data_IF_580905200565
#
_entry.id   IF_580905200565
#
_cell.length_a   1.000
_cell.length_b   1.000
_cell.length_c   1.000
_cell.angle_alpha   90.00
_cell.angle_beta   90.00
_cell.angle_gamma   90.00
#
_symmetry.space_group_name_H-M   'P 1'
#
loop_
_entity.id
_entity.type
_entity.pdbx_description
1 polymer ?
#
# COMPACT_ATOMS: atom_id res chain seq x y z
N UNK A 1 -16.69 2.42 -8.58
CA UNK A 1 -17.71 2.10 -7.12
C UNK A 1 -16.72 2.81 -6.15
N UNK A 2 -17.90 3.70 -5.35
CA UNK A 2 -16.89 4.13 -3.95
C UNK A 2 -16.72 3.12 -3.01
N UNK A 3 -15.80 3.74 -2.06
CA UNK A 3 -15.48 3.08 -0.43
C UNK A 3 -16.85 2.92 0.25
N UNK A 4 -17.44 4.30 0.23
CA UNK A 4 -18.85 4.25 1.18
C UNK A 4 -19.87 3.44 0.34
N UNK A 5 -20.07 3.58 -0.89
CA UNK A 5 -20.89 1.88 -1.21
C UNK A 5 -20.71 0.94 -0.88
N UNK A 6 -19.45 0.48 -1.23
CA UNK A 6 -18.88 -1.10 -0.89
C UNK A 6 -19.12 -1.38 0.54
N UNK A 7 -19.09 -0.36 1.41
CA UNK A 7 -19.26 -1.11 2.95
C UNK A 7 -20.77 -0.45 3.11
N UNK A 8 -21.64 0.08 2.40
CA UNK A 8 -22.80 0.01 3.12
C UNK A 8 -23.32 -0.88 1.80
N UNK A 9 -23.62 -1.48 0.93
CA UNK A 9 -23.21 -2.38 0.61
C UNK A 9 -23.37 -4.09 1.00
N UNK A 10 -22.11 -4.41 1.80
CA UNK A 10 -21.70 -5.52 2.63
C UNK A 10 -22.66 -5.05 3.86
N UNK A 11 -22.68 -4.03 4.54
CA UNK A 11 -23.62 -3.75 5.76
C UNK A 11 -24.91 -4.36 6.07
N UNK A 12 -25.73 -3.58 4.30
CA UNK A 12 -27.17 -4.34 4.41
C UNK A 12 -26.99 -5.59 3.68
N UNK A 13 -26.08 -6.29 3.36
CA UNK A 13 -26.08 -7.72 2.53
C UNK A 13 -26.02 -8.83 3.56
N UNK A 14 -25.64 -8.03 4.85
CA UNK A 14 -24.91 -8.85 6.34
C UNK A 14 -26.80 -8.65 6.91
N UNK A 15 -27.31 -7.56 6.23
CA UNK A 15 -28.62 -7.39 7.49
C UNK A 15 -28.67 -6.57 8.69
N UNK A 16 -27.34 -6.20 8.70
CA UNK A 16 -27.11 -5.05 9.97
C UNK A 16 -27.63 -3.65 9.91
N UNK A 17 -28.15 -3.03 10.56
CA UNK A 17 -28.61 -1.77 10.53
C UNK A 17 -27.08 -0.95 11.22
N UNK A 18 -27.50 0.35 10.56
CA UNK A 18 -26.40 1.58 11.39
C UNK A 18 -26.10 1.55 12.95
N UNK A 19 -26.85 1.52 13.53
CA UNK A 19 -26.90 1.27 15.03
C UNK A 19 -26.23 0.49 15.46
N UNK A 20 -26.80 -1.06 15.66
CA UNK A 20 -25.88 -2.57 15.35
C UNK A 20 -25.01 -2.36 15.23
N UNK A 21 -24.13 -1.33 14.19
CA UNK A 21 -22.96 -1.39 13.73
C UNK A 21 -22.38 -0.35 14.59
N UNK A 22 -22.36 0.62 14.65
CA UNK A 22 -21.37 1.34 15.24
C UNK A 22 -21.74 1.22 16.71
N UNK A 23 -22.39 0.17 17.32
CA UNK A 23 -23.03 -0.12 18.79
C UNK A 23 -22.30 1.09 20.28
N UNK A 24 -21.70 0.79 20.56
CA UNK A 24 -21.54 1.93 21.58
C UNK A 24 -21.16 3.48 21.06
N UNK A 25 -20.72 4.16 19.80
CA UNK A 25 -20.26 4.91 19.27
C UNK A 25 -18.79 5.62 19.35
N UNK A 26 -17.88 4.54 20.51
CA UNK A 26 -17.19 5.32 20.36
C UNK A 26 -15.74 5.06 19.49
N UNK A 27 -15.85 4.31 18.50
CA UNK A 27 -14.99 4.21 17.99
C UNK A 27 -15.54 4.78 16.21
N UNK A 28 -16.80 4.85 15.93
CA UNK A 28 -17.69 5.28 15.02
C UNK A 28 -18.80 5.49 15.38
N UNK A 29 -19.29 6.73 14.88
CA UNK A 29 -20.77 6.94 15.15
C UNK A 29 -21.74 6.41 14.03
N UNK A 30 -22.86 7.03 14.47
CA UNK A 30 -23.83 6.39 13.17
C UNK A 30 -23.99 7.21 12.39
N UNK A 31 -23.96 8.86 12.85
CA UNK A 31 -23.74 9.78 11.68
C UNK A 31 -22.81 9.98 11.07
N UNK A 32 -21.46 9.50 11.45
CA UNK A 32 -20.44 9.30 10.92
C UNK A 32 -20.18 8.17 9.78
N UNK A 33 -21.03 7.48 10.08
CA UNK A 33 -21.33 5.76 9.17
C UNK A 33 -22.20 6.17 7.99
N UNK A 34 -23.55 7.11 8.32
CA UNK A 34 -23.67 7.55 7.39
C UNK A 34 -23.55 8.57 6.11
N UNK A 35 -22.76 9.51 6.89
CA UNK A 35 -21.60 10.44 5.80
C UNK A 35 -20.37 9.34 5.27
N UNK A 36 -20.00 8.80 5.45
CA UNK A 36 -19.07 7.66 4.79
C UNK A 36 -19.86 6.99 4.00
N UNK A 37 -20.98 6.16 4.23
CA UNK A 37 -22.20 5.53 3.01
C UNK A 37 -22.52 6.53 1.96
N UNK A 38 -23.01 7.51 2.19
CA UNK A 38 -23.32 8.74 1.69
C UNK A 38 -22.04 9.33 0.29
N UNK A 39 -20.73 8.91 0.37
CA UNK A 39 -19.56 9.31 -0.19
C UNK A 39 -19.01 11.06 0.53
N UNK A 40 -20.33 11.77 1.26
CA UNK A 40 -19.94 12.99 2.37
C UNK A 40 -18.84 12.96 2.84
N UNK A 41 -17.71 12.26 3.32
CA UNK A 41 -16.32 12.04 4.20
C UNK A 41 -16.22 10.61 3.58
N UNK A 42 -14.56 10.84 4.03
CA UNK A 42 -14.03 9.88 4.01
C UNK A 42 -13.56 9.11 4.94
N UNK A 43 -13.76 7.89 5.35
CA UNK A 43 -12.73 7.38 6.89
C UNK A 43 -11.48 7.40 6.47
N UNK A 44 -11.32 8.32 8.61
CA UNK A 44 -9.63 8.04 8.22
C UNK A 44 -9.25 6.51 8.75
N UNK A 45 -7.84 6.33 8.75
CA UNK A 45 -7.32 4.53 8.76
C UNK A 45 -7.65 3.76 9.76
N UNK A 46 -7.54 4.56 11.28
CA UNK A 46 -8.31 3.66 12.46
C UNK A 46 -9.92 3.23 11.94
N UNK A 47 -10.54 3.89 11.60
CA UNK A 47 -12.05 3.96 11.43
C UNK A 47 -12.50 3.09 10.16
N UNK A 48 -11.36 2.73 9.12
CA UNK A 48 -11.52 2.28 8.30
C UNK A 48 -11.58 0.59 8.85
N UNK A 49 -10.17 0.47 9.58
CA UNK A 49 -9.92 -0.45 10.40
C UNK A 49 -11.18 -1.02 11.14
N UNK A 50 -11.67 -0.36 12.10
CA UNK A 50 -12.92 -0.54 12.32
C UNK A 50 -13.84 -0.85 11.85
N UNK A 51 -14.64 -0.57 10.69
CA UNK A 51 -15.49 -0.44 10.03
C UNK A 51 -15.04 -2.31 9.33
N UNK A 52 -13.71 -2.40 8.93
CA UNK A 52 -13.47 -3.75 8.26
C UNK A 52 -13.30 -5.32 9.22
N UNK A 53 -12.81 -4.85 10.80
CA UNK A 53 -13.46 -5.87 11.39
C UNK A 53 -14.74 -6.07 11.91
N UNK A 54 -15.71 -4.73 11.67
CA UNK A 54 -17.62 -5.31 11.97
C UNK A 54 -17.84 -6.14 10.95
N UNK A 55 -17.29 -5.50 9.60
CA UNK A 55 -17.68 -6.44 8.13
C UNK A 55 -17.32 -7.50 8.23
N UNK A 56 -16.34 -7.80 9.02
CA UNK A 56 -15.29 -9.18 8.70
C UNK A 56 -15.03 -9.59 7.32
N UNK A 57 -14.19 -8.29 7.27
CA UNK A 57 -13.26 -8.22 5.69
C UNK A 57 -12.19 -7.67 6.13
N UNK A 58 -11.17 -8.06 5.53
CA UNK A 58 -9.88 -7.63 5.67
C UNK A 58 -10.04 -5.44 4.91
N UNK A 59 -9.52 -4.77 5.95
CA UNK A 59 -9.54 -2.90 5.68
C UNK A 59 -8.99 -2.52 4.05
N UNK A 60 -8.04 -2.82 3.68
CA UNK A 60 -7.72 -3.55 1.99
C UNK A 60 -8.77 -3.49 1.10
N UNK A 61 -9.91 -4.79 1.36
CA UNK A 61 -10.58 -4.81 0.34
C UNK A 61 -12.10 -3.64 0.40
N UNK A 62 -11.75 -2.94 1.16
CA UNK A 62 -12.93 -1.97 1.32
C UNK A 62 -12.39 -0.65 0.43
N UNK A 63 -11.11 -0.28 0.19
CA UNK A 63 -9.97 0.69 -0.52
C UNK A 63 -10.62 0.48 -2.12
N UNK A 64 -11.09 1.09 -2.86
CA UNK A 64 -11.36 0.89 -3.92
C UNK A 64 -10.28 1.23 -5.28
N UNK A 65 -9.29 1.88 -4.51
CA UNK A 65 -8.29 2.12 -5.58
C UNK A 65 -7.19 1.02 -5.01
N UNK A 66 -7.35 0.16 -4.18
CA UNK A 66 -6.43 -0.80 -3.93
C UNK A 66 -6.59 -2.11 -4.42
N UNK A 67 -5.87 -2.14 -6.18
CA UNK A 67 -5.76 -3.82 -6.66
C UNK A 67 -4.70 -4.42 -5.37
N UNK A 68 -4.91 -5.62 -5.11
CA UNK A 68 -4.32 -6.14 -4.22
C UNK A 68 -3.04 -6.19 -4.94
N UNK A 69 -2.13 -6.00 -4.34
CA UNK A 69 -0.70 -6.31 -5.01
C UNK A 69 -0.42 -8.10 -5.50
N UNK A 70 -0.10 -7.91 -6.75
CA UNK A 70 0.11 -9.69 -6.98
C UNK A 70 0.90 -10.29 -5.72
N UNK A 71 0.25 -11.64 -5.47
CA UNK A 71 1.25 -11.79 -4.22
C UNK A 71 2.77 -12.75 -4.72
N UNK A 72 2.77 -12.96 -6.09
CA UNK A 72 4.36 -13.21 -6.80
C UNK A 72 5.04 -11.64 -6.48
N UNK A 73 4.75 -10.37 -6.31
CA UNK A 73 5.25 -9.31 -6.43
C UNK A 73 5.60 -9.00 -4.61
N UNK A 74 4.55 -9.22 -3.87
CA UNK A 74 5.21 -9.33 -2.50
C UNK A 74 6.06 -10.47 -2.35
N UNK A 75 6.27 -11.49 -2.75
CA UNK A 75 7.20 -12.73 -2.21
C UNK A 75 8.61 -12.40 -2.60
N UNK A 76 8.80 -11.52 -3.94
CA UNK A 76 9.62 -10.95 -4.41
C UNK A 76 10.39 -9.90 -3.89
N UNK A 77 9.43 -8.91 -3.69
CA UNK A 77 9.91 -7.65 -2.43
C UNK A 77 10.05 -8.36 -1.04
N UNK A 78 9.48 -8.99 -0.77
CA UNK A 78 10.05 -9.54 0.56
C UNK A 78 11.59 -10.55 0.82
N UNK A 79 11.65 -11.04 -0.45
CA UNK A 79 13.24 -11.71 -0.54
C UNK A 79 13.76 -10.12 -0.59
N UNK A 80 13.86 -9.44 -1.70
CA UNK A 80 14.63 -8.37 -1.92
C UNK A 80 14.94 -7.38 -0.29
N UNK A 81 13.88 -7.40 0.51
CA UNK A 81 14.29 -6.40 1.62
C UNK A 81 15.03 -7.17 2.72
N UNK A 82 14.27 -8.62 2.97
CA UNK A 82 14.94 -9.21 3.94
C UNK A 82 16.31 -9.35 4.25
N UNK A 83 16.69 -10.29 3.18
CA UNK A 83 18.59 -10.52 2.34
C UNK A 83 19.38 -9.25 2.57
N UNK A 84 20.22 -9.36 3.74
CA UNK A 84 21.30 -8.64 3.67
C UNK A 84 22.43 -9.09 2.35
N UNK A 85 22.99 -7.92 2.33
CA UNK A 85 23.71 -7.97 0.82
C UNK A 85 25.15 -8.37 1.59
N UNK A 86 25.81 -9.58 1.52
CA UNK A 86 27.10 -10.02 2.16
C UNK A 86 28.35 -10.40 1.42
N UNK A 87 27.70 -10.91 0.04
CA UNK A 87 28.65 -11.09 -0.94
C UNK A 87 28.11 -11.06 -2.29
N UNK A 88 29.04 -11.65 -3.23
CA UNK A 88 28.23 -11.53 -4.83
C UNK A 88 26.88 -12.19 -5.18
N UNK A 89 26.94 -13.60 -4.61
CA UNK A 89 25.68 -14.49 -5.21
C UNK A 89 24.38 -13.78 -4.59
N UNK A 90 24.35 -12.91 -3.41
CA UNK A 90 23.50 -12.03 -2.58
C UNK A 90 22.77 -10.81 -3.61
N UNK A 91 23.49 -10.45 -4.31
CA UNK A 91 23.44 -9.47 -5.17
C UNK A 91 22.61 -10.08 -6.38
N UNK A 92 23.22 -11.10 -7.06
CA UNK A 92 22.91 -11.84 -8.32
C UNK A 92 21.55 -12.29 -8.47
N UNK A 93 21.10 -12.75 -6.91
CA UNK A 93 19.75 -12.86 -6.63
C UNK A 93 18.95 -12.06 -6.78
N UNK A 94 18.63 -10.55 -6.11
CA UNK A 94 18.29 -9.60 -6.00
C UNK A 94 18.06 -8.85 -7.11
N UNK A 95 19.01 -8.77 -7.93
CA UNK A 95 18.82 -8.49 -9.71
C UNK A 95 18.05 -9.41 -10.43
N UNK A 96 18.35 -10.70 -9.88
CA UNK A 96 16.93 -12.11 -10.64
C UNK A 96 15.45 -11.23 -10.18
N UNK A 97 15.45 -11.16 -8.79
CA UNK A 97 14.35 -10.71 -8.42
C UNK A 97 13.20 -9.36 -8.77
N UNK A 98 14.83 -8.49 -8.90
CA UNK A 98 14.53 -7.29 -9.37
C UNK A 98 13.73 -7.14 -10.99
N UNK A 99 14.66 -7.99 -11.61
CA UNK A 99 14.06 -8.21 -13.27
C UNK A 99 13.16 -9.11 -13.65
N UNK A 100 12.77 -9.87 -12.68
CA UNK A 100 11.05 -10.77 -12.91
C UNK A 100 10.29 -9.58 -12.20
N UNK A 101 10.78 -8.91 -11.45
CA UNK A 101 9.66 -7.74 -10.82
C UNK A 101 8.99 -6.62 -12.12
N UNK A 102 10.57 -6.30 -13.20
CA UNK A 102 10.00 -5.57 -13.95
C UNK A 102 9.27 -6.31 -15.33
N UNK A 103 10.00 -7.43 -15.48
CA UNK A 103 8.92 -7.87 -16.54
C UNK A 103 7.83 -8.31 -16.61
N UNK A 104 7.51 -9.26 -15.17
CA UNK A 104 5.94 -9.74 -15.12
C UNK A 104 5.11 -8.55 -14.37
N UNK A 105 5.39 -7.77 -13.23
CA UNK A 105 4.58 -7.11 -12.76
C UNK A 105 4.37 -5.80 -12.23
N UNK A 106 6.00 -4.37 -12.98
CA UNK A 106 6.06 -3.20 -13.11
C UNK A 106 5.11 -2.57 -13.96
N UNK A 107 4.46 -2.76 -15.04
CA UNK A 107 3.52 -2.13 -15.44
C UNK A 107 2.05 -1.94 -15.01
N UNK A 108 1.89 -3.27 -14.41
CA UNK A 108 1.08 -3.07 -13.41
C UNK A 108 0.75 -2.65 -12.07
N UNK A 109 2.09 -2.35 -11.78
CA UNK A 109 2.20 -1.63 -10.00
C UNK A 109 1.58 -0.16 -10.19
N UNK A 110 0.78 0.46 -9.11
CA UNK A 110 0.82 1.47 -8.63
C UNK A 110 2.19 2.05 -8.70
N UNK A 111 1.92 3.48 -9.17
CA UNK A 111 3.27 4.65 -9.37
C UNK A 111 3.95 4.13 -7.92
N UNK A 112 3.58 4.48 -6.91
CA UNK A 112 4.33 4.39 -5.60
C UNK A 112 4.98 3.49 -5.67
N UNK A 113 4.22 2.09 -6.02
CA UNK A 113 5.17 0.29 -6.24
C UNK A 113 6.27 0.96 -6.89
N UNK A 114 5.76 1.41 -7.95
CA UNK A 114 6.81 1.48 -9.17
C UNK A 114 8.15 2.45 -8.96
N UNK A 115 7.76 3.22 -8.27
CA UNK A 115 8.92 4.01 -7.28
C UNK A 115 9.72 3.21 -6.57
N UNK A 116 9.14 2.28 -5.24
CA UNK A 116 10.16 1.98 -4.69
C UNK A 116 10.72 1.00 -5.34
N UNK A 117 10.14 -0.05 -6.62
CA UNK A 117 11.13 -0.77 -7.53
C UNK A 117 12.08 -0.07 -8.05
N UNK A 118 12.43 1.16 -8.78
CA UNK A 118 13.57 1.59 -9.16
C UNK A 118 14.15 2.26 -7.96
N UNK A 119 13.93 2.72 -7.04
CA UNK A 119 14.97 2.70 -5.57
C UNK A 119 15.72 1.69 -4.81
N UNK A 120 14.79 0.62 -4.72
CA UNK A 120 15.50 -0.61 -4.89
C UNK A 120 16.38 -0.73 -5.72
N UNK A 121 16.17 -0.58 -6.98
CA UNK A 121 17.17 -0.84 -8.37
C UNK A 121 18.12 -0.06 -8.21
N UNK A 122 18.14 1.26 -7.87
CA UNK A 122 19.71 2.15 -8.38
C UNK A 122 20.33 2.13 -6.46
N UNK A 123 19.34 1.66 -5.33
CA UNK A 123 20.08 1.14 -4.07
C UNK A 123 21.57 0.08 -4.56
N UNK A 124 20.69 -1.52 -4.75
CA UNK A 124 21.31 -1.91 -5.53
C UNK A 124 22.80 -1.61 -6.84
N UNK A 125 22.72 -0.88 -7.16
CA UNK A 125 23.29 -0.55 -8.65
C UNK A 125 24.57 0.43 -7.90
N UNK A 126 24.29 1.17 -7.10
CA UNK A 126 24.79 2.38 -6.16
C UNK A 126 25.90 1.39 -5.44
N UNK A 127 25.09 0.18 -4.83
CA UNK A 127 26.38 -0.55 -3.86
C UNK A 127 27.22 -1.38 -4.47
N UNK A 128 26.45 -1.61 -6.05
CA UNK A 128 27.47 -2.95 -6.84
C UNK A 128 28.40 -1.84 -7.51
N UNK A 129 27.95 -0.60 -7.90
CA UNK A 129 28.71 0.53 -9.04
C UNK A 129 29.85 1.29 -7.97
N UNK A 130 29.48 1.64 -6.52
CA UNK A 130 30.02 2.39 -5.71
C UNK A 130 29.56 4.28 -6.77
N UNK A 131 28.68 4.02 -7.63
CA UNK A 131 28.55 5.60 -7.83
C UNK A 131 27.80 5.42 -7.21
N UNK A 132 27.37 7.47 -6.92
CA UNK A 132 26.40 7.92 -6.13
C UNK A 132 25.31 8.02 -7.45
N UNK A 133 25.83 8.67 -8.27
CA UNK A 133 24.59 9.38 -9.17
C UNK A 133 22.95 8.42 -9.89
N UNK A 134 23.39 7.23 -9.52
CA UNK A 134 22.07 6.45 -9.65
C UNK A 134 21.00 6.93 -8.75
N UNK A 135 21.54 7.05 -7.50
CA UNK A 135 20.74 7.39 -6.50
C UNK A 135 20.20 8.62 -6.24
N UNK A 136 21.31 9.97 -6.79
CA UNK A 136 21.43 11.42 -6.74
C UNK A 136 20.17 11.52 -7.57
N UNK A 137 19.78 10.94 -8.73
CA UNK A 137 18.97 11.51 -9.89
C UNK A 137 17.89 10.82 -9.72
N UNK A 138 17.34 9.83 -8.80
CA UNK A 138 15.95 9.42 -8.05
C UNK A 138 15.61 10.31 -7.10
N UNK A 139 16.67 10.49 -6.51
CA UNK A 139 16.49 11.60 -5.40
C UNK A 139 16.05 13.05 -5.85
N UNK A 140 16.68 13.26 -7.11
CA UNK A 140 16.08 14.76 -7.34
C UNK A 140 14.87 14.81 -8.22
N UNK A 141 14.78 14.01 -9.16
CA UNK A 141 13.22 13.64 -9.34
C UNK A 141 12.44 13.47 -8.40
N UNK A 142 11.89 13.08 -6.92
CA UNK A 142 10.90 12.65 -6.01
C UNK A 142 11.55 13.73 -5.40
N UNK A 143 12.36 14.63 -4.92
CA UNK A 143 12.66 14.90 -3.52
C UNK A 143 11.72 16.10 -2.93
N UNK A 144 11.16 17.01 -4.38
CA UNK A 144 9.98 17.60 -4.49
C UNK A 144 8.60 17.12 -3.27
N UNK A 145 8.42 16.34 -3.72
CA UNK A 145 7.35 15.14 -3.44
C UNK A 145 7.48 14.91 -1.86
N UNK A 146 8.73 14.39 -1.58
CA UNK A 146 9.04 14.21 -0.45
C UNK A 146 9.09 15.48 0.88
N UNK A 147 9.58 16.62 0.26
CA UNK A 147 9.75 17.80 1.49
C UNK A 147 8.44 18.40 1.40
N UNK A 148 7.37 18.00 0.87
CA UNK A 148 6.03 18.97 1.04
C UNK A 148 4.96 17.82 1.79
N UNK A 149 5.93 16.20 1.92
CA UNK A 149 4.78 15.31 2.87
C UNK A 149 5.18 15.77 4.33
N UNK A 150 4.14 16.04 5.07
CA UNK A 150 3.62 16.65 6.20
C UNK A 150 3.90 15.28 7.74
N UNK A 151 3.82 14.03 6.46
CA UNK A 151 3.47 12.65 7.42
C UNK A 151 4.17 11.97 6.59
N UNK A 152 5.49 10.74 6.89
CA UNK A 152 5.89 9.35 6.00
C UNK A 152 5.35 8.51 6.34
N UNK A 153 4.58 7.82 5.62
CA UNK A 153 4.18 6.55 5.65
C UNK A 153 5.68 5.12 4.92
N UNK A 154 5.56 3.95 5.89
CA UNK A 154 6.52 3.32 5.28
C UNK A 154 5.38 2.44 4.32
N UNK A 155 5.54 2.39 3.15
CA UNK A 155 4.46 1.20 2.11
C UNK A 155 5.51 -0.29 2.56
N UNK A 156 6.02 -0.94 3.23
CA UNK A 156 6.70 -1.88 3.43
C UNK A 156 5.92 -2.72 3.71
N UNK A 157 4.70 -2.75 4.01
CA UNK A 157 3.20 -3.83 3.83
C UNK A 157 1.87 -3.48 3.52
N UNK A 158 1.29 -3.72 2.84
CA UNK A 158 -0.02 -3.93 2.79
C UNK A 158 -0.14 -5.01 2.58
#
# INVERSE_FOLDING_TARGET
MSIGQKIKEIRVGKGISRLDFCGDEQELTVRQLARIESGASQPSLPKLDYIARRLGVPAYSLMPDFTALPSGYLELKYQILREPIYGKEEYDKKEACLGEIYETYFDKLPKEEQLVCEVLQASLDTSRTRRSEYAELILEENMHEITEKEAYSVTIFY
#
